data_IF_087404956473
#
_entry.id   IF_087404956473
#
_cell.length_a   1.000
_cell.length_b   1.000
_cell.length_c   1.000
_cell.angle_alpha   90.00
_cell.angle_beta   90.00
_cell.angle_gamma   90.00
#
_symmetry.space_group_name_H-M   'P 1'
#
loop_
_entity.id
_entity.type
_entity.pdbx_description
1 polymer ?
#
# COMPACT_ATOMS: atom_id res chain seq x y z
N UNK A 1 -20.13 -7.28 2.95
CA UNK A 1 -20.23 -6.10 3.40
C UNK A 1 -19.18 -6.05 4.76
N UNK A 2 -18.34 -5.17 4.34
CA UNK A 2 -17.43 -4.73 5.24
C UNK A 2 -16.89 -3.27 5.68
N UNK A 3 -15.79 -3.43 6.18
CA UNK A 3 -15.27 -1.74 6.85
C UNK A 3 -14.27 -1.54 6.07
N UNK A 4 -13.63 -0.98 6.57
CA UNK A 4 -11.91 0.05 5.81
C UNK A 4 -11.57 -0.30 7.48
N UNK A 5 -10.75 -1.66 7.54
CA UNK A 5 -10.40 -1.18 8.81
C UNK A 5 -8.60 -0.72 9.29
N UNK A 6 -8.51 -0.26 8.00
CA UNK A 6 -6.61 0.43 7.75
C UNK A 6 -6.77 0.74 6.40
N UNK A 7 -5.75 1.62 6.65
CA UNK A 7 -5.12 2.26 5.17
C UNK A 7 -3.36 2.43 5.26
N UNK A 8 -2.75 2.71 4.63
CA UNK A 8 -1.17 3.05 4.42
C UNK A 8 -0.69 1.51 4.32
N UNK A 9 -1.11 0.70 4.12
CA UNK A 9 -0.24 -1.03 4.75
C UNK A 9 0.29 -1.16 3.68
N UNK A 10 1.54 -1.82 3.92
CA UNK A 10 3.14 -1.88 3.68
C UNK A 10 3.20 -2.85 4.26
N UNK A 11 4.14 -4.15 3.30
CA UNK A 11 5.20 -4.84 4.21
C UNK A 11 4.33 -6.10 4.81
N UNK A 12 3.04 -6.05 4.16
CA UNK A 12 2.54 -7.07 4.94
C UNK A 12 2.98 -9.04 4.60
N UNK A 13 4.38 -8.79 3.46
CA UNK A 13 4.86 -10.02 3.14
C UNK A 13 4.26 -10.51 2.19
N UNK A 14 3.30 -10.11 1.71
CA UNK A 14 1.74 -10.94 0.86
C UNK A 14 2.10 -10.41 -0.98
N UNK A 15 3.41 -9.67 -0.93
CA UNK A 15 3.92 -9.10 -1.94
C UNK A 15 5.26 -9.32 -2.28
N UNK A 16 5.61 -9.37 -3.81
CA UNK A 16 7.41 -8.85 -4.29
C UNK A 16 7.77 -7.77 -4.51
N UNK A 17 6.80 -6.38 -4.24
CA UNK A 17 6.76 -5.10 -4.85
C UNK A 17 7.32 -4.11 -3.79
N UNK A 18 7.88 -3.15 -3.85
CA UNK A 18 8.47 -1.83 -3.37
C UNK A 18 7.17 -0.95 -3.39
N UNK A 19 6.37 -1.35 -3.81
CA UNK A 19 5.06 -0.40 -3.91
C UNK A 19 3.77 -0.64 -3.66
N UNK A 20 3.69 -0.61 -2.01
CA UNK A 20 2.54 -0.84 -1.36
C UNK A 20 2.11 0.15 -0.86
N UNK A 21 0.64 -0.12 -0.83
CA UNK A 21 -0.45 0.92 -0.18
C UNK A 21 -1.80 0.47 0.36
N UNK A 22 -1.51 -0.61 0.35
CA UNK A 22 -2.75 -1.35 0.92
C UNK A 22 -4.13 -0.41 1.85
N UNK A 23 -5.47 -0.92 0.77
CA UNK A 23 -6.61 -0.38 1.99
C UNK A 23 -6.80 -2.11 2.61
N UNK A 24 -7.12 -2.41 3.68
CA UNK A 24 -7.53 -3.03 4.63
C UNK A 24 -8.81 -3.43 4.69
N UNK A 25 -9.56 -4.43 5.12
CA UNK A 25 -11.03 -4.65 4.83
C UNK A 25 -10.86 -6.07 5.64
N UNK A 26 -12.02 -5.89 6.43
CA UNK A 26 -12.85 -7.02 6.16
C UNK A 26 -14.09 -7.56 6.11
N UNK A 27 -14.46 -6.86 4.68
CA UNK A 27 -15.22 -7.64 3.90
C UNK A 27 -14.79 -9.17 3.18
N UNK A 28 -15.27 -10.18 3.10
CA UNK A 28 -15.01 -11.63 2.70
C UNK A 28 -14.02 -11.18 1.67
N UNK A 29 -12.85 -11.83 1.22
CA UNK A 29 -12.56 -11.72 -0.23
C UNK A 29 -11.84 -13.19 0.16
N UNK A 30 -11.81 -13.79 -1.42
CA UNK A 30 -11.59 -15.00 -1.17
C UNK A 30 -10.70 -15.37 -2.69
N UNK A 31 -10.24 -16.10 -3.15
CA UNK A 31 -9.97 -17.09 -4.61
C UNK A 31 -11.35 -16.50 -5.36
N UNK A 32 -10.67 -16.28 -6.85
CA UNK A 32 -11.83 -15.43 -7.63
C UNK A 32 -12.08 -14.19 -7.60
N UNK A 33 -12.29 -13.87 -6.49
CA UNK A 33 -12.13 -12.41 -6.24
C UNK A 33 -11.05 -11.02 -6.95
N UNK A 34 -10.25 -11.68 -6.54
CA UNK A 34 -9.03 -11.07 -7.16
C UNK A 34 -8.87 -10.53 -8.45
N UNK A 35 -8.52 -9.07 -8.58
CA UNK A 35 -8.69 -8.10 -9.79
C UNK A 35 -10.05 -7.73 -9.95
N UNK A 36 -11.09 -7.92 -8.69
CA UNK A 36 -12.17 -7.45 -8.60
C UNK A 36 -12.50 -6.17 -7.59
N UNK A 37 -13.71 -5.43 -7.87
CA UNK A 37 -13.87 -4.41 -7.75
C UNK A 37 -14.09 -4.60 -5.71
N UNK A 38 -13.62 -3.52 -5.21
CA UNK A 38 -14.08 -3.01 -4.00
C UNK A 38 -14.27 -1.77 -3.89
N UNK A 39 -15.81 -1.41 -3.58
CA UNK A 39 -17.09 -0.49 -3.63
C UNK A 39 -17.10 0.07 -2.58
N UNK A 40 -17.59 1.41 -2.11
CA UNK A 40 -18.51 2.03 -0.90
C UNK A 40 -19.96 2.21 -1.11
N UNK A 41 -20.59 2.24 -0.43
CA UNK A 41 -22.12 2.17 -0.14
C UNK A 41 -22.90 3.02 -0.83
N UNK A 42 -22.07 3.96 -1.60
CA UNK A 42 -22.41 4.53 -2.81
C UNK A 42 -22.52 3.85 -4.15
N UNK A 43 -21.86 2.84 -4.04
CA UNK A 43 -21.20 1.90 -5.41
C UNK A 43 -19.86 2.66 -6.33
N UNK A 44 -18.95 3.44 -5.40
CA UNK A 44 -18.01 4.11 -6.17
C UNK A 44 -16.98 3.36 -6.01
N UNK A 45 -15.89 3.11 -7.03
CA UNK A 45 -14.94 2.16 -6.58
C UNK A 45 -13.69 3.19 -5.62
N UNK A 46 -13.43 2.28 -4.65
CA UNK A 46 -12.85 2.65 -3.72
C UNK A 46 -11.31 2.06 -3.69
N UNK A 47 -11.24 0.90 -4.47
CA UNK A 47 -10.35 -0.09 -4.71
C UNK A 47 -10.40 -1.60 -5.56
N UNK A 48 -9.44 -2.06 -5.66
CA UNK A 48 -9.34 -3.23 -6.60
C UNK A 48 -8.83 -4.78 -5.49
N UNK A 49 -9.44 -5.58 -5.69
CA UNK A 49 -9.39 -6.37 -4.30
C UNK A 49 -8.07 -7.53 -5.08
N UNK A 50 -6.83 -7.59 -3.85
CA UNK A 50 -5.93 -8.10 -4.83
C UNK A 50 -5.46 -9.65 -3.99
N UNK A 51 -5.36 -9.28 -3.03
CA UNK A 51 -4.92 -10.05 -1.93
C UNK A 51 -5.54 -10.51 -0.26
N UNK A 52 -4.99 -11.54 0.69
CA UNK A 52 -5.63 -11.48 1.96
C UNK A 52 -4.66 -12.27 2.53
N UNK A 53 -4.85 -12.02 3.77
CA UNK A 53 -3.91 -12.82 4.61
C UNK A 53 -4.43 -14.04 5.45
N UNK A 54 -3.03 -15.05 4.39
CA UNK A 54 -4.31 -16.08 4.74
C UNK A 54 -3.97 -16.99 6.18
N UNK A 55 -4.69 -18.01 6.59
CA UNK A 55 -4.69 -18.39 8.09
C UNK A 55 -4.30 -19.84 7.56
N UNK A 56 -3.22 -20.85 8.62
CA UNK A 56 -3.45 -21.82 8.33
C UNK A 56 -3.79 -22.81 7.68
N UNK A 57 -4.78 -22.55 7.10
CA UNK A 57 -5.73 -23.51 6.19
C UNK A 57 -5.32 -22.72 4.52
N UNK A 58 -4.95 -21.41 4.35
CA UNK A 58 -5.12 -20.48 3.23
C UNK A 58 -6.41 -19.94 3.06
N UNK A 59 -7.42 -20.13 3.43
CA UNK A 59 -8.32 -19.28 3.98
C UNK A 59 -8.25 -18.01 4.18
N UNK A 60 -9.16 -16.72 3.84
CA UNK A 60 -9.43 -15.56 4.79
C UNK A 60 -9.84 -15.80 6.03
N UNK A 61 -9.19 -14.80 6.87
CA UNK A 61 -9.17 -14.91 8.34
C UNK A 61 -9.77 -13.45 8.78
N UNK A 62 -10.62 -12.69 7.99
CA UNK A 62 -11.03 -11.28 8.31
C UNK A 62 -10.13 -10.26 7.81
N UNK A 63 -9.16 -10.30 6.92
CA UNK A 63 -8.08 -9.30 6.41
C UNK A 63 -7.77 -9.88 4.70
N UNK A 64 -8.86 -8.91 4.26
CA UNK A 64 -8.60 -8.74 2.77
C UNK A 64 -7.61 -7.46 2.38
N UNK A 65 -6.94 -7.34 1.43
CA UNK A 65 -6.31 -6.41 0.82
C UNK A 65 -6.65 -5.68 -0.25
N UNK A 66 -6.86 -4.34 -0.39
CA UNK A 66 -7.40 -4.14 -1.85
C UNK A 66 -6.34 -3.11 -2.22
N UNK A 67 -6.05 -2.59 -3.41
CA UNK A 67 -5.05 -1.80 -4.20
C UNK A 67 -5.80 -0.23 -4.14
N UNK A 68 -5.57 0.50 -3.74
CA UNK A 68 -6.56 1.97 -3.67
C UNK A 68 -6.63 2.24 -5.22
N UNK A 69 -8.01 2.90 -5.10
CA UNK A 69 -8.68 3.26 -7.00
C UNK A 69 -7.82 4.71 -7.83
N UNK A 70 -6.88 5.05 -6.69
CA UNK A 70 -6.22 6.57 -7.28
C UNK A 70 -5.09 5.83 -7.86
N UNK A 71 -4.51 4.85 -7.12
CA UNK A 71 -3.07 4.02 -7.71
C UNK A 71 -3.44 3.24 -8.44
N UNK A 72 -4.64 2.49 -8.50
CA UNK A 72 -4.93 1.63 -9.87
C UNK A 72 -4.90 2.71 -11.31
N UNK A 73 -5.67 3.76 -10.95
CA UNK A 73 -5.79 4.77 -12.10
C UNK A 73 -4.43 5.51 -12.67
N UNK A 74 -3.75 5.94 -11.94
CA UNK A 74 -2.73 6.20 -12.59
C UNK A 74 -1.75 5.41 -13.14
N UNK A 75 -1.75 3.80 -12.60
CA UNK A 75 -1.09 2.75 -13.16
C UNK A 75 -1.53 2.10 -14.86
N UNK A 76 -3.40 2.57 -14.95
CA UNK A 76 -3.55 2.41 -15.85
C UNK A 76 -3.82 3.42 -16.96
N UNK A 77 -3.47 4.66 -16.31
CA UNK A 77 -3.28 5.82 -16.95
C UNK A 77 -2.11 5.65 -17.80
N UNK A 78 -0.76 5.19 -17.39
CA UNK A 78 0.00 5.45 -18.12
C UNK A 78 0.72 4.01 -18.92
N UNK A 79 -0.62 2.85 -18.18
CA UNK A 79 -0.33 1.51 -19.32
C UNK A 79 -1.15 1.93 -20.96
N UNK A 80 -2.32 2.58 -20.61
CA UNK A 80 -2.68 2.93 -21.66
C UNK A 80 -1.98 4.05 -22.48
N UNK A 81 -1.52 5.08 -22.06
CA UNK A 81 -0.47 5.96 -23.10
C UNK A 81 0.84 5.30 -23.31
N UNK A 82 1.33 4.65 -22.49
CA UNK A 82 2.47 4.02 -23.24
C UNK A 82 3.08 2.71 -22.75
N UNK A 83 2.33 1.73 -23.07
CA UNK A 83 2.47 0.47 -22.85
C UNK A 83 3.10 -0.02 -21.69
N UNK A 84 4.29 1.10 -20.70
CA UNK A 84 4.50 0.78 -19.41
C UNK A 84 4.39 1.58 -18.25
N UNK A 85 4.51 0.96 -16.97
CA UNK A 85 4.23 1.95 -15.92
C UNK A 85 5.65 2.30 -15.66
N UNK A 86 5.95 3.81 -15.24
CA UNK A 86 7.53 4.18 -15.13
C UNK A 86 7.39 4.84 -13.53
N UNK A 87 8.01 4.33 -12.91
CA UNK A 87 8.46 4.59 -11.63
C UNK A 87 9.51 5.58 -11.45
N UNK A 88 9.65 6.97 -11.11
CA UNK A 88 10.69 7.57 -10.46
C UNK A 88 11.20 6.88 -9.28
N UNK A 89 12.38 7.09 -9.22
CA UNK A 89 13.10 7.63 -7.88
C UNK A 89 13.87 8.71 -7.65
N UNK A 90 13.57 9.28 -5.94
CA UNK A 90 14.57 9.85 -5.67
C UNK A 90 15.76 9.99 -5.20
N UNK A 91 16.20 8.90 -5.64
CA UNK A 91 18.03 8.68 -5.09
C UNK A 91 18.20 8.88 -3.61
N UNK A 92 17.43 8.42 -2.55
CA UNK A 92 17.64 8.98 -1.21
C UNK A 92 17.30 7.27 -0.38
N UNK A 93 17.74 6.86 0.55
CA UNK A 93 17.25 5.62 1.24
C UNK A 93 16.69 6.42 2.47
N UNK A 94 15.48 6.06 2.91
CA UNK A 94 14.31 6.52 3.64
C UNK A 94 14.45 5.61 5.07
N UNK A 95 13.98 5.82 6.14
CA UNK A 95 14.12 5.00 7.44
C UNK A 95 12.82 5.61 7.84
N UNK A 96 12.31 5.18 9.23
CA UNK A 96 11.01 5.29 10.37
C UNK A 96 11.69 6.44 11.30
N UNK A 97 11.18 7.19 11.46
CA UNK A 97 11.50 7.81 13.38
C UNK A 97 10.96 6.71 14.38
N UNK A 98 11.90 6.75 14.88
CA UNK A 98 11.67 6.35 16.38
C UNK A 98 11.39 6.77 17.03
N UNK A 99 10.46 6.67 18.28
CA UNK A 99 10.27 7.59 19.46
C UNK A 99 11.68 7.93 19.99
N UNK A 100 12.92 6.87 19.76
CA UNK A 100 13.94 7.00 20.39
C UNK A 100 14.54 8.04 19.96
N UNK A 101 14.74 7.55 18.42
CA UNK A 101 15.51 8.72 17.59
C UNK A 101 15.22 9.95 17.56
N UNK A 102 13.77 10.00 17.60
CA UNK A 102 12.88 11.77 17.91
C UNK A 102 13.37 12.62 19.00
N UNK A 103 13.47 11.72 20.53
CA UNK A 103 13.91 12.13 21.33
C UNK A 103 15.21 12.48 21.57
N UNK A 104 16.26 11.93 20.51
CA UNK A 104 17.88 11.99 20.39
C UNK A 104 18.30 13.03 19.78
N UNK A 105 16.81 13.32 18.53
CA UNK A 105 17.39 14.42 17.84
C UNK A 105 16.58 15.66 18.14
N UNK A 106 16.08 15.74 18.87
CA UNK A 106 15.21 16.78 20.00
C UNK A 106 13.83 17.67 19.12
N UNK A 107 13.29 16.20 18.30
CA UNK A 107 11.95 16.29 16.99
C UNK A 107 11.18 16.11 18.36
N UNK A 108 10.10 17.33 18.82
CA UNK A 108 8.68 16.97 19.26
C UNK A 108 7.86 16.17 18.94
N UNK A 109 7.74 15.28 17.89
CA UNK A 109 7.26 14.09 17.34
C UNK A 109 7.73 13.31 16.21
N UNK A 110 7.09 12.15 16.11
CA UNK A 110 7.93 10.91 15.15
C UNK A 110 7.39 11.37 13.90
N UNK A 111 6.90 12.63 13.26
CA UNK A 111 6.34 12.58 12.22
C UNK A 111 6.85 12.42 10.77
N UNK A 112 6.83 11.95 9.77
CA UNK A 112 7.70 11.49 8.60
C UNK A 112 8.76 10.73 8.45
N UNK A 113 9.68 11.04 7.84
CA UNK A 113 11.03 9.53 7.53
C UNK A 113 11.83 10.38 7.69
N UNK A 114 13.04 9.80 7.76
CA UNK A 114 14.51 10.21 8.20
C UNK A 114 15.55 9.60 6.76
N UNK A 115 15.81 10.35 6.59
CA UNK A 115 16.70 10.19 5.02
C UNK A 115 18.18 9.47 5.83
N UNK A 116 18.33 8.29 5.64
CA UNK A 116 19.51 8.07 6.01
C UNK A 116 20.81 7.87 5.03
N UNK A 117 20.13 8.05 3.75
CA UNK A 117 21.53 8.32 2.76
C UNK A 117 21.03 8.83 1.29
N UNK A 118 21.93 9.82 0.63
CA UNK A 118 21.86 9.69 -0.37
C UNK A 118 22.31 9.19 -1.70
N UNK A 119 21.97 8.91 -2.75
CA UNK A 119 22.70 8.17 -4.31
C UNK A 119 23.47 9.19 -4.35
N UNK A 120 24.90 9.12 -4.48
CA UNK A 120 25.42 9.92 -5.86
C UNK A 120 25.07 9.90 -7.34
N UNK A 121 24.83 11.54 -7.71
CA UNK A 121 24.23 11.74 -8.75
C UNK A 121 22.74 12.19 -8.94
N UNK A 122 21.81 11.76 -8.19
CA UNK A 122 20.65 11.65 -7.68
C UNK A 122 19.97 13.38 -7.47
N UNK A 123 20.95 14.25 -6.83
CA UNK A 123 20.55 15.14 -5.96
C UNK A 123 21.35 16.89 -6.75
#
# INVERSE_FOLDING_TARGET
MGIISAKGRSGAGIGSGNFEDFLQTDAPINQGNSGGALVNTVGELIGINSQILPGAGGANIGIGFAIPSNMARSVMDQLLKGGKVRRGQLGVKIGRVTSDMATSLGMSETKGVIVESVQSGTA
#
